data_IF_308647791635
#
_entry.id   IF_308647791635
#
_cell.length_a   1.000
_cell.length_b   1.000
_cell.length_c   1.000
_cell.angle_alpha   90.00
_cell.angle_beta   90.00
_cell.angle_gamma   90.00
#
_symmetry.space_group_name_H-M   'P 1'
#
loop_
_entity.id
_entity.type
_entity.pdbx_description
1 polymer ?
#
# COMPACT_ATOMS: atom_id res chain seq x y z
N UNK A 1 5.14 -13.10 -59.75
CA UNK A 1 6.21 -11.86 -59.26
C UNK A 1 6.49 -12.25 -57.93
N UNK A 2 7.66 -12.51 -57.67
CA UNK A 2 7.87 -12.84 -56.12
C UNK A 2 7.21 -11.73 -55.30
N UNK A 3 6.58 -12.46 -54.05
CA UNK A 3 5.66 -11.62 -52.99
C UNK A 3 6.65 -10.83 -52.34
N UNK A 4 7.87 -11.34 -52.13
CA UNK A 4 8.81 -10.54 -51.46
C UNK A 4 9.61 -9.06 -52.05
N UNK A 5 9.57 -9.59 -53.34
CA UNK A 5 10.35 -7.67 -53.99
C UNK A 5 8.73 -7.03 -54.10
N UNK A 6 7.55 -7.20 -53.79
CA UNK A 6 6.37 -7.00 -53.89
C UNK A 6 6.08 -5.94 -52.67
N UNK A 7 6.16 -6.85 -51.68
CA UNK A 7 6.22 -6.12 -50.11
C UNK A 7 7.62 -5.39 -49.59
N UNK A 8 8.69 -5.74 -50.56
CA UNK A 8 9.48 -4.62 -50.19
C UNK A 8 9.34 -3.10 -50.77
N UNK A 9 9.18 -3.32 -52.25
CA UNK A 9 8.73 -1.97 -52.70
C UNK A 9 7.95 -1.08 -52.54
N UNK A 10 6.55 -2.08 -52.14
CA UNK A 10 5.45 -1.24 -51.29
C UNK A 10 5.13 -0.42 -50.32
N UNK A 11 6.16 -1.17 -49.22
CA UNK A 11 6.42 -0.58 -47.70
C UNK A 11 8.02 0.24 -47.65
N UNK A 12 8.54 0.24 -48.84
CA UNK A 12 10.11 0.76 -48.69
C UNK A 12 10.60 2.28 -48.37
N UNK A 13 9.54 2.90 -48.08
CA UNK A 13 9.28 4.17 -47.10
C UNK A 13 9.02 4.16 -45.47
N UNK A 14 8.53 2.66 -44.97
CA UNK A 14 8.03 2.20 -43.57
C UNK A 14 9.61 1.53 -43.34
N UNK A 15 10.26 1.07 -44.27
CA UNK A 15 11.50 0.35 -44.03
C UNK A 15 12.64 1.25 -43.97
N UNK A 16 12.97 2.97 -44.83
CA UNK A 16 13.51 3.51 -44.64
C UNK A 16 13.48 4.53 -43.46
N UNK A 17 12.64 4.39 -42.82
CA UNK A 17 11.96 4.97 -41.73
C UNK A 17 12.15 4.17 -40.22
N UNK A 18 12.83 2.83 -40.63
CA UNK A 18 12.98 1.97 -39.53
C UNK A 18 11.47 1.49 -38.81
N UNK A 19 10.81 1.92 -39.83
CA UNK A 19 8.82 1.59 -38.87
C UNK A 19 8.57 -0.17 -39.11
N UNK A 20 9.21 -0.43 -40.33
CA UNK A 20 9.34 -1.72 -40.67
C UNK A 20 10.22 -2.55 -40.96
N UNK A 21 10.63 -4.04 -40.32
CA UNK A 21 11.96 -4.56 -40.98
C UNK A 21 11.17 -6.07 -41.02
N UNK A 22 11.55 -6.52 -42.69
CA UNK A 22 11.08 -8.15 -43.08
C UNK A 22 11.84 -9.05 -43.02
N UNK A 23 11.70 -9.64 -42.29
CA UNK A 23 12.55 -11.12 -42.81
C UNK A 23 11.72 -12.28 -43.50
N UNK A 24 12.19 -13.04 -44.19
CA UNK A 24 11.15 -13.99 -45.40
C UNK A 24 11.88 -15.45 -45.06
N UNK A 25 11.05 -16.56 -45.28
CA UNK A 25 11.07 -17.64 -45.29
C UNK A 25 10.35 -18.52 -46.40
N UNK A 26 10.73 -19.73 -46.28
CA UNK A 26 10.61 -20.44 -47.94
C UNK A 26 9.18 -21.56 -47.63
N UNK A 27 9.39 -21.66 -46.36
CA UNK A 27 8.16 -22.80 -45.56
C UNK A 27 7.91 -21.97 -44.25
N UNK A 28 7.53 -23.36 -43.84
CA UNK A 28 6.82 -23.23 -42.26
C UNK A 28 7.81 -23.68 -41.30
N UNK A 29 8.68 -24.63 -41.48
CA UNK A 29 9.57 -25.16 -40.73
C UNK A 29 11.03 -23.97 -40.29
N UNK A 30 11.08 -23.44 -41.66
CA UNK A 30 11.81 -22.23 -42.24
C UNK A 30 11.52 -20.94 -40.74
N UNK A 31 10.35 -20.55 -40.86
CA UNK A 31 9.45 -19.79 -40.17
C UNK A 31 9.38 -19.99 -38.72
N UNK A 32 9.56 -21.15 -38.24
CA UNK A 32 9.43 -21.57 -36.86
C UNK A 32 10.36 -21.83 -36.56
N UNK A 33 11.81 -21.63 -37.30
CA UNK A 33 13.25 -21.62 -36.88
C UNK A 33 13.84 -20.41 -36.39
N UNK A 34 13.55 -19.37 -37.32
CA UNK A 34 13.47 -18.05 -37.07
C UNK A 34 13.01 -17.38 -35.87
N UNK A 35 11.32 -17.89 -35.56
CA UNK A 35 10.74 -17.70 -34.46
C UNK A 35 11.30 -17.90 -33.54
N UNK A 36 12.08 -19.10 -32.96
CA UNK A 36 12.84 -19.47 -31.91
C UNK A 36 13.59 -19.19 -31.58
N UNK A 37 14.91 -18.43 -32.71
CA UNK A 37 15.85 -17.84 -32.45
C UNK A 37 15.84 -16.53 -32.23
N UNK A 38 14.80 -15.81 -32.68
CA UNK A 38 14.70 -14.61 -32.11
C UNK A 38 13.21 -14.14 -31.86
N UNK A 39 12.58 -13.81 -30.62
CA UNK A 39 11.32 -13.22 -30.59
C UNK A 39 10.66 -12.14 -30.65
N UNK A 40 11.43 -11.10 -31.46
CA UNK A 40 11.20 -9.64 -31.68
C UNK A 40 10.50 -9.96 -33.01
N UNK A 41 9.49 -10.86 -33.70
CA UNK A 41 8.84 -10.85 -34.37
C UNK A 41 7.74 -10.04 -34.07
N UNK A 42 6.57 -9.19 -34.46
CA UNK A 42 5.88 -9.27 -33.96
C UNK A 42 4.68 -9.29 -35.06
N UNK A 43 4.74 -9.61 -36.00
CA UNK A 43 3.42 -10.13 -37.55
C UNK A 43 4.26 -11.01 -38.22
N UNK A 44 3.49 -12.22 -38.86
CA UNK A 44 3.78 -13.42 -39.28
C UNK A 44 2.80 -13.00 -40.90
N UNK A 45 3.45 -12.95 -41.81
CA UNK A 45 2.25 -13.26 -42.85
C UNK A 45 2.74 -14.49 -43.43
N UNK A 46 1.87 -15.60 -43.62
CA UNK A 46 1.98 -16.48 -43.87
C UNK A 46 0.69 -17.09 -44.72
N UNK A 47 1.68 -17.64 -45.88
CA UNK A 47 0.96 -18.71 -46.65
C UNK A 47 0.19 -20.31 -46.09
N UNK A 48 -1.22 -20.04 -46.23
CA UNK A 48 -1.82 -21.46 -45.99
C UNK A 48 -0.84 -22.95 -46.70
N UNK A 49 -0.80 -22.66 -47.72
CA UNK A 49 -0.22 -23.82 -48.70
C UNK A 49 1.52 -23.40 -48.81
N UNK A 50 2.09 -24.32 -47.89
CA UNK A 50 3.78 -24.34 -48.25
C UNK A 50 3.74 -25.58 -48.20
N UNK A 51 5.34 -26.02 -48.57
CA UNK A 51 6.24 -26.93 -48.68
C UNK A 51 6.01 -27.36 -47.30
N UNK A 52 7.18 -28.80 -47.02
CA UNK A 52 7.61 -29.32 -45.42
C UNK A 52 6.35 -28.96 -44.37
N UNK A 53 6.15 -27.68 -44.26
CA UNK A 53 5.31 -27.56 -43.08
C UNK A 53 4.29 -26.01 -43.85
N UNK A 54 2.81 -26.55 -43.43
CA UNK A 54 2.00 -25.59 -44.10
C UNK A 54 1.69 -24.47 -43.52
N UNK A 55 0.92 -23.88 -43.24
CA UNK A 55 0.48 -22.34 -42.53
C UNK A 55 -0.50 -22.76 -41.55
N UNK A 56 -1.59 -23.65 -41.53
CA UNK A 56 -2.21 -24.25 -40.53
C UNK A 56 -1.09 -24.78 -39.40
N UNK A 57 -0.42 -25.25 -39.45
CA UNK A 57 0.75 -26.24 -38.81
C UNK A 57 1.30 -25.40 -37.80
N UNK A 58 1.85 -24.08 -38.81
CA UNK A 58 2.55 -23.55 -38.22
C UNK A 58 2.11 -22.12 -37.04
N UNK A 59 0.44 -22.10 -37.93
CA UNK A 59 -0.37 -21.00 -36.93
C UNK A 59 -0.90 -21.85 -35.72
N UNK A 60 -0.90 -23.19 -35.15
CA UNK A 60 -0.89 -23.59 -34.57
C UNK A 60 0.22 -24.09 -33.27
N UNK A 61 1.75 -24.08 -34.28
CA UNK A 61 2.95 -23.45 -33.46
C UNK A 61 3.33 -22.47 -33.03
N UNK A 62 2.54 -21.65 -33.39
CA UNK A 62 2.96 -20.29 -33.36
C UNK A 62 1.55 -19.75 -31.59
N UNK A 63 0.76 -20.38 -31.65
CA UNK A 63 -0.46 -20.44 -30.56
C UNK A 63 -0.04 -21.24 -29.07
N UNK A 64 1.17 -22.39 -29.58
CA UNK A 64 1.66 -23.32 -28.11
C UNK A 64 2.76 -21.99 -27.84
N UNK A 65 3.51 -21.32 -28.68
CA UNK A 65 4.29 -20.52 -28.18
C UNK A 65 3.77 -19.77 -27.05
N UNK A 66 2.26 -19.33 -26.76
CA UNK A 66 1.53 -18.40 -25.72
C UNK A 66 1.98 -17.14 -25.80
N UNK A 67 2.52 -16.28 -27.20
CA UNK A 67 2.92 -15.22 -27.19
C UNK A 67 1.98 -14.38 -27.90
N UNK A 68 0.79 -13.42 -26.98
CA UNK A 68 -0.23 -12.55 -27.06
C UNK A 68 0.18 -11.20 -28.23
N UNK A 69 1.34 -11.10 -28.36
CA UNK A 69 1.89 -9.65 -29.10
C UNK A 69 2.46 -10.61 -30.45
N UNK A 70 2.45 -11.76 -30.60
CA UNK A 70 3.05 -12.07 -31.58
C UNK A 70 1.71 -12.15 -33.26
N UNK A 71 0.68 -11.72 -34.06
CA UNK A 71 -0.03 -12.08 -35.03
C UNK A 71 0.69 -12.47 -35.98
N UNK A 72 -0.29 -13.43 -36.31
CA UNK A 72 -0.31 -14.44 -37.61
C UNK A 72 -1.37 -13.98 -38.80
N UNK A 73 -1.31 -13.54 -40.02
CA UNK A 73 -2.04 -13.19 -40.79
C UNK A 73 -1.94 -14.06 -41.80
N UNK A 74 -2.75 -14.50 -42.03
CA UNK A 74 -3.03 -16.08 -43.26
C UNK A 74 -3.26 -15.20 -44.69
N UNK A 75 -2.45 -15.90 -45.95
CA UNK A 75 -2.41 -16.01 -47.15
C UNK A 75 -3.15 -16.99 -47.40
N UNK A 76 -4.31 -17.05 -48.23
CA UNK A 76 -5.01 -17.68 -48.88
C UNK A 76 -5.72 -17.84 -50.19
N UNK A 77 -5.21 -18.57 -51.35
CA UNK A 77 -6.04 -18.52 -52.80
C UNK A 77 -7.48 -18.18 -52.59
N UNK A 78 -8.28 -17.77 -53.47
CA UNK A 78 -9.42 -16.67 -53.71
C UNK A 78 -10.34 -18.46 -53.68
N UNK A 79 -11.25 -18.37 -52.43
CA UNK A 79 -12.46 -19.41 -53.15
C UNK A 79 -12.19 -20.17 -51.88
N UNK A 80 -11.14 -20.45 -51.17
CA UNK A 80 -10.49 -21.33 -50.07
C UNK A 80 -11.18 -21.16 -48.56
N UNK A 81 -12.62 -20.91 -48.82
CA UNK A 81 -13.10 -20.51 -47.23
C UNK A 81 -13.47 -21.35 -46.30
N UNK A 82 -13.11 -22.64 -46.69
CA UNK A 82 -12.76 -24.35 -45.29
C UNK A 82 -11.67 -23.79 -44.67
N UNK A 83 -10.14 -23.49 -45.65
CA UNK A 83 -8.67 -23.32 -44.66
C UNK A 83 -8.72 -21.71 -43.93
N UNK A 84 -9.66 -20.47 -44.60
CA UNK A 84 -10.07 -19.57 -44.25
C UNK A 84 -10.79 -19.38 -42.81
N UNK A 85 -11.68 -20.56 -43.08
CA UNK A 85 -11.95 -20.49 -41.50
C UNK A 85 -11.97 -21.26 -40.90
N UNK A 86 -10.60 -22.92 -40.72
CA UNK A 86 -10.29 -23.33 -39.68
C UNK A 86 -8.94 -22.33 -39.72
N UNK A 87 -8.69 -21.42 -40.19
CA UNK A 87 -7.16 -20.50 -39.74
C UNK A 87 -7.82 -19.90 -38.73
N UNK A 88 -9.02 -18.70 -38.56
CA UNK A 88 -9.49 -17.91 -37.86
C UNK A 88 -10.04 -18.82 -36.89
N UNK A 89 -10.79 -19.86 -36.61
CA UNK A 89 -10.92 -20.56 -35.13
C UNK A 89 -9.48 -21.19 -34.68
N UNK A 90 -8.71 -21.27 -35.42
CA UNK A 90 -7.36 -21.47 -34.87
C UNK A 90 -7.01 -20.32 -34.15
N UNK A 91 -7.14 -19.64 -34.20
CA UNK A 91 -6.53 -18.27 -33.75
C UNK A 91 -5.62 -17.36 -34.81
N UNK A 92 -5.90 -17.06 -36.01
CA UNK A 92 -5.34 -16.51 -36.99
C UNK A 92 -5.58 -14.91 -36.41
N UNK A 93 -5.15 -14.09 -37.01
CA UNK A 93 -5.42 -12.39 -36.61
C UNK A 93 -6.48 -11.64 -37.63
N UNK A 94 -5.84 -12.34 -38.66
CA UNK A 94 -7.10 -12.00 -39.91
C UNK A 94 -6.18 -13.01 -41.42
N UNK A 95 -6.83 -12.73 -42.27
CA UNK A 95 -6.30 -13.22 -43.66
C UNK A 95 -6.33 -12.22 -44.70
N UNK A 96 -5.66 -12.71 -45.75
CA UNK A 96 -5.43 -11.85 -47.24
C UNK A 96 -5.76 -12.93 -48.20
N UNK A 97 -6.76 -12.59 -49.04
CA UNK A 97 -6.67 -13.49 -50.54
C UNK A 97 -5.43 -13.06 -51.98
N UNK A 98 -5.40 -13.92 -52.12
CA UNK A 98 -4.70 -14.04 -53.35
C UNK A 98 -5.85 -13.59 -54.98
N UNK A 99 -5.43 -12.61 -55.57
CA UNK A 99 -4.14 -11.76 -55.40
C UNK A 99 -3.96 -11.17 -54.26
N UNK A 100 -3.39 -10.96 -53.88
CA UNK A 100 -3.03 -10.31 -52.47
C UNK A 100 -2.90 -8.11 -52.70
N UNK A 101 -4.46 -7.64 -52.39
CA UNK A 101 -4.14 -6.12 -52.48
C UNK A 101 -3.64 -5.59 -51.40
N UNK A 102 -2.17 -5.27 -51.18
CA UNK A 102 -1.82 -3.94 -50.75
C UNK A 102 -1.84 -3.27 -50.31
N UNK A 103 -2.81 -2.60 -50.47
CA UNK A 103 -3.62 -1.47 -49.53
C UNK A 103 -4.41 -2.01 -48.04
N UNK A 104 -5.34 -3.41 -48.56
CA UNK A 104 -6.17 -3.79 -47.55
C UNK A 104 -5.01 -4.65 -46.65
N UNK A 105 -4.37 -5.42 -47.39
CA UNK A 105 -3.25 -5.80 -46.55
C UNK A 105 -2.41 -4.96 -45.29
N UNK A 106 -2.04 -3.52 -45.74
CA UNK A 106 -1.62 -2.32 -45.11
C UNK A 106 -2.30 -1.98 -43.97
N UNK A 107 -3.87 -1.88 -43.82
CA UNK A 107 -4.57 -1.76 -43.12
C UNK A 107 -4.49 -2.82 -42.03
N UNK A 108 -4.68 -4.24 -42.50
CA UNK A 108 -4.69 -4.96 -41.53
C UNK A 108 -3.06 -5.58 -40.79
N UNK A 109 -2.18 -5.18 -41.11
CA UNK A 109 -1.08 -5.02 -40.96
C UNK A 109 -1.03 -3.72 -39.96
N UNK A 110 -1.60 -2.72 -39.76
CA UNK A 110 -1.66 -1.53 -39.08
C UNK A 110 -2.16 -1.75 -37.85
N UNK A 111 -3.96 -2.23 -38.34
CA UNK A 111 -4.33 -2.90 -36.96
C UNK A 111 -3.86 -4.00 -36.25
N UNK A 112 -3.00 -4.90 -36.17
CA UNK A 112 -2.01 -6.11 -35.70
C UNK A 112 -1.49 -5.18 -34.87
N UNK A 113 -0.72 -4.15 -35.83
CA UNK A 113 0.27 -3.24 -34.86
C UNK A 113 0.04 -2.22 -33.69
N UNK A 114 -1.50 -1.66 -33.87
CA UNK A 114 -2.12 -0.99 -32.69
C UNK A 114 -2.79 -1.83 -32.13
N UNK A 115 -3.04 -3.32 -31.83
CA UNK A 115 -3.05 -4.42 -31.03
C UNK A 115 -1.95 -4.75 -30.16
N UNK A 116 -0.52 -5.04 -31.07
CA UNK A 116 0.49 -5.43 -30.48
C UNK A 116 0.49 -4.54 -29.32
N UNK A 117 0.87 -3.06 -29.76
CA UNK A 117 1.12 -1.72 -28.65
C UNK A 117 0.38 -1.96 -27.45
N UNK A 118 -1.07 -1.91 -27.90
CA UNK A 118 -1.92 -1.87 -27.00
C UNK A 118 -1.46 -3.62 -25.82
N UNK A 119 -1.64 -4.76 -26.25
CA UNK A 119 -0.90 -5.56 -25.05
C UNK A 119 0.03 -5.04 -24.51
N UNK A 120 1.28 -4.43 -25.49
CA UNK A 120 2.60 -4.33 -24.74
C UNK A 120 2.53 -3.39 -23.36
N UNK A 121 1.59 -2.38 -23.81
CA UNK A 121 1.20 -1.09 -23.18
C UNK A 121 1.05 -2.24 -21.61
N UNK A 122 0.04 -2.47 -21.60
CA UNK A 122 -0.74 -3.32 -20.25
C UNK A 122 0.01 -4.22 -20.27
N UNK A 123 0.86 -5.41 -20.45
CA UNK A 123 2.24 -6.13 -19.59
C UNK A 123 2.74 -5.37 -19.28
N UNK A 124 3.43 -3.99 -19.60
CA UNK A 124 4.28 -3.01 -18.84
C UNK A 124 3.78 -2.22 -18.02
N UNK A 125 2.92 -2.07 -17.95
CA UNK A 125 1.90 -1.22 -16.93
C UNK A 125 1.77 -2.54 -15.52
N UNK A 126 0.89 -3.88 -16.29
CA UNK A 126 1.05 -4.94 -15.05
C UNK A 126 2.54 -4.95 -14.70
N UNK A 127 3.58 -5.15 -14.96
CA UNK A 127 4.80 -5.59 -14.00
C UNK A 127 4.86 -4.01 -13.14
N UNK A 128 4.91 -2.77 -13.75
CA UNK A 128 5.38 -2.00 -12.96
C UNK A 128 4.37 -1.62 -11.44
N UNK A 129 3.37 -2.34 -11.69
CA UNK A 129 2.42 -2.29 -10.82
C UNK A 129 2.37 -3.47 -9.86
N UNK A 130 3.19 -4.47 -9.85
CA UNK A 130 3.95 -5.83 -9.18
C UNK A 130 5.19 -5.32 -8.67
N UNK A 131 5.83 -4.71 -9.81
CA UNK A 131 6.86 -4.19 -8.77
C UNK A 131 6.70 -2.84 -7.99
N UNK A 132 5.79 -1.93 -7.91
CA UNK A 132 5.49 -1.40 -6.79
C UNK A 132 5.05 -1.89 -5.47
N UNK A 133 3.87 -3.04 -5.99
CA UNK A 133 3.59 -3.74 -5.11
C UNK A 133 4.59 -4.09 -3.67
N UNK A 134 5.08 -5.12 -4.36
CA UNK A 134 6.64 -5.57 -3.89
C UNK A 134 7.25 -4.45 -3.09
N UNK A 135 7.69 -3.35 -3.51
CA UNK A 135 8.14 -2.33 -3.16
C UNK A 135 7.95 -1.82 -1.72
N UNK A 136 6.07 -1.19 -1.77
CA UNK A 136 4.72 -1.33 -0.62
C UNK A 136 5.29 -2.62 0.38
N UNK A 137 5.13 -3.53 0.44
CA UNK A 137 5.45 -4.37 1.15
C UNK A 137 6.21 -4.65 1.59
N UNK A 138 7.31 -4.17 1.51
CA UNK A 138 8.84 -4.04 2.10
C UNK A 138 8.82 -2.76 3.10
N UNK A 139 7.99 -1.57 2.14
CA UNK A 139 8.05 -0.44 3.24
C UNK A 139 7.26 -1.06 4.20
N UNK A 140 5.90 -1.82 4.54
CA UNK A 140 5.43 -2.17 5.50
C UNK A 140 6.39 -2.69 6.36
N UNK A 141 6.98 -3.85 6.27
CA UNK A 141 7.59 -4.94 6.72
C UNK A 141 8.44 -3.69 7.73
N UNK A 142 9.44 -2.91 7.12
CA UNK A 142 10.26 -1.87 7.53
C UNK A 142 9.65 -1.18 8.68
N UNK A 143 7.98 -0.90 8.35
CA UNK A 143 7.37 0.49 9.77
C UNK A 143 6.76 -0.61 10.54
N UNK A 144 6.26 -2.09 10.21
CA UNK A 144 6.32 -2.50 11.16
C UNK A 144 7.28 -3.09 12.57
N UNK A 145 8.66 -2.91 11.90
CA UNK A 145 9.88 -3.71 12.55
C UNK A 145 10.15 -2.33 13.41
N UNK A 146 9.75 -0.96 12.90
CA UNK A 146 9.76 -0.02 13.99
C UNK A 146 9.34 -0.02 14.54
N UNK A 147 7.81 0.00 15.16
CA UNK A 147 6.97 -0.21 16.19
C UNK A 147 7.36 -0.80 16.81
N UNK A 148 7.12 -1.10 18.72
CA UNK A 148 7.26 -2.55 19.19
C UNK A 148 6.37 -3.19 19.42
N UNK A 149 6.70 -4.55 19.25
CA UNK A 149 5.98 -5.61 18.81
C UNK A 149 5.71 -6.70 20.20
N UNK A 150 7.10 -6.77 21.40
CA UNK A 150 7.45 -7.66 21.90
C UNK A 150 6.33 -7.16 23.32
N UNK A 151 5.44 -8.10 23.73
CA UNK A 151 4.68 -8.05 24.90
C UNK A 151 4.87 -9.09 25.87
N UNK A 152 4.89 -8.88 27.24
CA UNK A 152 5.45 -7.57 27.90
C UNK A 152 6.66 -6.65 27.63
N UNK A 153 6.47 -5.66 27.22
CA UNK A 153 7.93 -4.60 26.64
C UNK A 153 9.01 -4.95 27.63
N UNK A 154 8.76 -4.57 29.21
CA UNK A 154 9.32 -4.70 30.44
C UNK A 154 8.93 -5.78 31.21
N UNK A 155 9.65 -6.62 31.20
CA UNK A 155 9.65 -8.32 31.87
C UNK A 155 9.87 -7.87 33.60
N UNK A 156 10.78 -7.11 34.16
CA UNK A 156 11.24 -6.72 35.00
C UNK A 156 10.24 -5.49 35.94
N UNK A 157 8.91 -4.71 35.37
CA UNK A 157 8.02 -3.91 35.44
C UNK A 157 6.82 -4.38 35.42
N UNK A 158 6.34 -5.89 34.79
CA UNK A 158 5.42 -6.59 34.44
C UNK A 158 4.21 -6.99 36.03
N UNK A 159 4.63 -6.94 36.82
CA UNK A 159 3.94 -6.94 38.16
C UNK A 159 3.37 -5.65 38.24
N UNK A 160 4.37 -4.24 37.87
CA UNK A 160 3.60 -2.57 37.97
C UNK A 160 2.67 -2.47 36.96
N UNK A 161 3.14 -2.44 36.08
CA UNK A 161 2.09 -1.95 34.74
C UNK A 161 2.03 -3.04 33.78
N UNK A 162 0.62 -2.99 32.47
CA UNK A 162 0.58 -3.84 32.39
C UNK A 162 0.60 -2.97 30.27
N UNK A 163 0.76 -3.44 29.60
CA UNK A 163 0.66 -2.44 28.41
C UNK A 163 0.68 -3.35 26.89
N UNK A 164 -0.39 -2.62 26.53
CA UNK A 164 -1.28 -3.24 25.05
C UNK A 164 -1.25 -2.07 23.88
N UNK A 165 -0.92 -2.50 22.85
CA UNK A 165 -0.69 -1.84 21.70
C UNK A 165 -0.86 -2.38 20.39
N UNK A 166 -1.65 -2.15 19.69
CA UNK A 166 -1.77 -2.37 18.27
C UNK A 166 -2.44 -0.70 17.22
N UNK A 167 -1.75 -1.22 15.73
CA UNK A 167 -2.57 -0.48 14.74
C UNK A 167 -2.24 -1.43 13.36
N UNK A 168 -3.53 -0.94 12.57
CA UNK A 168 -4.14 -1.24 11.62
C UNK A 168 -4.06 -0.15 10.32
N UNK A 169 -3.03 -0.53 9.60
CA UNK A 169 -3.28 0.62 8.77
C UNK A 169 -4.23 0.46 7.57
N UNK A 170 -4.71 1.82 7.15
CA UNK A 170 -5.83 1.80 6.17
C UNK A 170 -5.58 1.30 4.79
N UNK A 171 -3.76 1.43 4.37
CA UNK A 171 -3.45 1.46 3.15
C UNK A 171 -2.09 0.75 3.54
N UNK A 172 -1.77 0.28 2.59
CA UNK A 172 -0.48 -0.57 2.89
C UNK A 172 0.66 -0.61 3.67
N UNK A 173 0.85 1.04 3.79
CA UNK A 173 1.39 1.87 5.24
C UNK A 173 0.35 2.62 5.58
N UNK A 174 1.29 3.44 6.91
CA UNK A 174 0.16 4.06 7.84
C UNK A 174 0.75 5.49 7.92
N UNK A 175 0.36 6.11 8.70
CA UNK A 175 0.77 7.52 9.42
C UNK A 175 1.06 7.26 10.70
N UNK A 176 0.06 6.71 11.49
CA UNK A 176 0.13 6.47 12.71
C UNK A 176 1.31 5.60 13.59
N UNK A 177 1.72 6.11 14.53
CA UNK A 177 2.36 4.80 15.64
C UNK A 177 2.14 5.20 17.06
N UNK A 178 2.87 4.14 17.95
CA UNK A 178 2.80 4.16 18.97
C UNK A 178 4.09 3.67 19.15
N UNK A 179 4.52 4.06 20.39
CA UNK A 179 6.03 3.81 21.26
C UNK A 179 6.10 3.87 22.74
N UNK A 180 7.05 2.71 23.22
CA UNK A 180 6.84 3.14 24.24
C UNK A 180 8.56 2.72 24.53
N UNK A 181 8.83 3.53 25.80
CA UNK A 181 10.31 2.65 26.10
C UNK A 181 10.46 3.27 27.75
N UNK A 182 11.52 2.08 28.14
CA UNK A 182 12.10 2.72 29.56
C UNK A 182 13.07 3.61 29.86
N UNK A 183 12.95 4.67 30.81
CA UNK A 183 13.49 5.79 30.42
C UNK A 183 14.55 5.85 31.63
N UNK A 184 14.17 5.15 32.93
CA UNK A 184 14.83 4.00 34.22
C UNK A 184 13.93 3.03 34.55
N UNK A 185 14.63 2.82 36.13
CA UNK A 185 14.18 1.70 36.69
C UNK A 185 12.81 1.95 36.86
N UNK A 186 12.36 3.01 37.29
CA UNK A 186 11.07 3.72 37.19
C UNK A 186 10.15 4.35 36.80
N UNK A 187 10.25 4.64 35.77
CA UNK A 187 9.73 5.56 34.48
C UNK A 187 9.60 5.11 33.27
N UNK A 188 8.53 5.32 32.67
CA UNK A 188 8.36 4.24 31.37
C UNK A 188 7.77 6.23 30.53
N UNK A 189 8.31 5.95 28.89
CA UNK A 189 7.62 6.69 28.72
C UNK A 189 6.28 6.20 27.29
N UNK A 190 5.67 6.99 26.75
CA UNK A 190 4.86 6.29 25.70
C UNK A 190 4.51 7.53 25.03
N UNK A 191 4.57 6.77 24.00
CA UNK A 191 3.99 8.21 22.62
C UNK A 191 2.50 7.58 21.86
N UNK A 192 1.76 7.79 21.71
CA UNK A 192 0.60 7.81 20.41
C UNK A 192 0.37 9.03 19.63
N UNK A 193 0.49 8.48 18.28
CA UNK A 193 0.91 9.76 17.45
C UNK A 193 -0.10 9.30 15.96
N UNK A 194 -0.37 10.77 15.22
CA UNK A 194 -1.29 10.55 14.13
C UNK A 194 -0.56 11.78 13.09
N UNK A 195 -0.02 11.29 11.34
CA UNK A 195 0.64 11.89 10.55
C UNK A 195 -0.22 12.76 9.53
N UNK A 196 -0.50 14.07 9.56
CA UNK A 196 -1.06 14.29 8.24
C UNK A 196 -0.90 13.65 6.79
N UNK A 197 -2.39 13.00 6.17
CA UNK A 197 -2.03 12.36 5.08
C UNK A 197 -1.96 10.81 5.05
N UNK A 198 -1.34 10.06 4.29
CA UNK A 198 -2.08 8.66 3.93
C UNK A 198 -0.65 8.23 2.96
N UNK A 199 -0.04 6.58 3.23
CA UNK A 199 0.40 5.92 2.26
C UNK A 199 1.83 6.31 2.46
N UNK A 200 2.68 6.41 1.36
CA UNK A 200 4.63 7.06 1.50
C UNK A 200 4.78 8.13 2.49
N UNK A 201 4.14 9.35 1.89
CA UNK A 201 4.53 9.94 2.33
C UNK A 201 4.56 10.61 3.94
N UNK A 202 3.32 10.39 4.92
CA UNK A 202 2.83 10.38 5.94
C UNK A 202 3.72 8.79 6.52
N UNK A 203 4.33 7.82 5.88
CA UNK A 203 4.51 6.94 6.83
C UNK A 203 6.10 7.47 6.69
N UNK A 204 7.06 8.29 6.04
CA UNK A 204 7.84 8.27 5.92
C UNK A 204 8.16 9.38 6.75
N UNK A 205 7.58 10.33 7.25
CA UNK A 205 7.30 11.33 8.32
C UNK A 205 6.90 11.04 9.68
N UNK A 206 5.95 10.26 9.74
CA UNK A 206 6.08 9.16 10.82
C UNK A 206 7.07 8.31 11.51
N UNK A 207 8.04 7.86 10.43
CA UNK A 207 9.39 7.11 10.97
C UNK A 207 10.60 8.68 11.42
N UNK A 208 10.30 9.90 11.01
CA UNK A 208 11.39 10.23 11.64
C UNK A 208 11.13 11.36 12.56
N UNK A 209 9.25 11.43 12.41
CA UNK A 209 8.72 11.55 13.84
C UNK A 209 8.80 11.40 15.01
N UNK A 210 8.52 9.98 14.85
CA UNK A 210 9.27 9.01 15.97
C UNK A 210 10.58 8.82 16.55
N UNK A 211 11.11 8.70 15.59
CA UNK A 211 12.69 8.59 15.94
C UNK A 211 12.96 10.22 16.84
N UNK A 212 12.88 11.28 16.01
CA UNK A 212 13.24 12.28 16.74
C UNK A 212 12.78 12.36 18.63
N UNK A 213 11.18 12.26 18.31
CA UNK A 213 10.85 11.95 19.42
C UNK A 213 11.10 11.41 20.74
N UNK A 214 11.39 9.66 20.25
CA UNK A 214 11.88 9.09 20.98
C UNK A 214 13.44 9.56 21.37
N UNK A 215 14.46 9.70 20.74
CA UNK A 215 15.82 9.89 20.81
C UNK A 215 15.78 11.16 21.91
N UNK A 216 14.90 12.19 21.64
CA UNK A 216 14.77 13.14 22.34
C UNK A 216 14.50 13.26 23.89
N UNK A 217 13.07 11.92 24.28
CA UNK A 217 12.50 11.69 25.54
C UNK A 217 13.31 10.78 25.81
N UNK A 218 14.67 9.91 25.63
CA UNK A 218 15.69 9.77 26.20
C UNK A 218 17.12 10.06 26.99
N UNK A 219 17.06 11.29 26.73
CA UNK A 219 18.10 12.42 27.11
C UNK A 219 17.35 12.72 28.74
N UNK A 220 16.27 12.00 28.59
CA UNK A 220 15.53 12.30 30.55
C UNK A 220 15.04 14.10 30.51
N UNK A 221 14.23 14.66 29.79
CA UNK A 221 13.83 15.66 29.18
C UNK A 221 12.24 15.35 29.94
N UNK A 222 11.57 16.57 30.26
CA UNK A 222 10.18 16.16 30.71
C UNK A 222 9.10 16.32 29.24
N UNK A 223 8.15 15.80 29.21
CA UNK A 223 6.85 15.90 27.97
C UNK A 223 7.32 17.44 27.37
N UNK A 224 7.19 18.56 28.31
CA UNK A 224 7.38 19.47 27.40
C UNK A 224 8.27 19.91 26.27
N UNK A 225 9.63 19.90 27.38
CA UNK A 225 10.48 20.14 26.89
C UNK A 225 10.72 18.72 25.41
N UNK A 226 10.70 18.05 25.77
CA UNK A 226 10.92 16.78 24.49
C UNK A 226 9.71 17.09 23.27
N UNK A 227 8.53 17.71 23.08
CA UNK A 227 7.89 18.33 22.16
C UNK A 227 8.16 19.83 21.68
N UNK A 228 8.51 20.66 22.64
CA UNK A 228 9.16 21.67 22.12
C UNK A 228 10.52 21.48 21.24
N UNK A 229 11.14 20.76 21.76
CA UNK A 229 12.33 20.40 20.85
C UNK A 229 12.16 19.61 19.45
N UNK A 230 11.18 18.41 19.72
CA UNK A 230 11.05 17.73 18.38
C UNK A 230 10.07 18.79 17.25
N UNK A 231 8.95 19.70 18.16
CA UNK A 231 8.07 20.35 17.28
C UNK A 231 9.81 21.58 16.61
N UNK A 232 10.43 22.03 16.92
CA UNK A 232 11.29 22.93 16.26
C UNK A 232 12.25 21.99 15.35
N UNK A 233 12.46 20.65 15.38
CA UNK A 233 12.89 19.63 14.67
C UNK A 233 12.59 19.86 13.36
N UNK A 234 11.07 19.28 13.79
CA UNK A 234 9.96 18.66 12.50
C UNK A 234 9.48 19.55 11.93
N UNK A 235 9.34 21.04 12.16
CA UNK A 235 8.99 22.27 11.65
C UNK A 235 9.95 22.34 10.14
N UNK A 236 11.25 22.39 10.72
CA UNK A 236 12.57 22.84 9.20
C UNK A 236 12.54 21.42 8.30
N UNK A 237 12.01 20.50 8.89
CA UNK A 237 12.59 19.14 7.71
C UNK A 237 10.72 18.88 7.20
N UNK A 238 9.80 19.49 7.70
CA UNK A 238 8.38 19.25 7.45
C UNK A 238 8.24 19.82 5.55
N UNK A 239 7.80 19.12 4.84
CA UNK A 239 7.66 19.42 3.13
C UNK A 239 5.93 18.86 3.26
N UNK A 240 5.50 20.02 2.57
CA UNK A 240 3.94 19.97 2.15
C UNK A 240 3.27 20.70 3.39
N UNK A 241 3.64 21.05 4.15
CA UNK A 241 3.08 21.37 5.51
C UNK A 241 2.30 20.07 6.19
N UNK A 242 3.15 18.99 6.07
CA UNK A 242 2.83 17.86 7.09
C UNK A 242 3.15 18.14 8.33
N UNK A 243 2.31 17.50 9.40
CA UNK A 243 2.12 17.56 11.27
C UNK A 243 2.06 16.47 11.49
N UNK A 244 1.95 16.46 12.45
CA UNK A 244 1.61 14.97 13.70
C UNK A 244 1.20 15.07 14.76
N UNK A 245 0.02 15.01 15.04
CA UNK A 245 -0.61 14.80 16.40
C UNK A 245 0.22 14.24 17.21
N UNK A 246 0.66 14.62 18.43
CA UNK A 246 1.17 13.59 19.54
C UNK A 246 0.77 13.58 20.86
N UNK A 247 0.70 12.82 21.63
CA UNK A 247 -0.19 12.41 22.60
C UNK A 247 1.62 11.95 23.62
N UNK A 248 2.27 12.65 24.30
CA UNK A 248 3.51 11.81 24.81
C UNK A 248 3.13 11.69 26.65
N UNK A 249 3.23 11.13 26.94
CA UNK A 249 3.57 11.14 28.60
C UNK A 249 4.70 9.79 29.19
N UNK A 250 4.64 10.37 30.33
CA UNK A 250 5.76 9.52 31.39
C UNK A 250 4.93 9.56 32.40
N UNK A 251 5.24 7.79 32.51
CA UNK A 251 4.60 7.24 33.75
C UNK A 251 5.75 7.09 34.97
N UNK A 252 5.34 7.55 36.14
CA UNK A 252 6.35 6.44 37.03
C UNK A 252 5.57 5.43 37.77
N UNK A 253 6.36 4.22 37.75
CA UNK A 253 5.01 3.23 38.00
C UNK A 253 5.32 2.75 39.21
N UNK A 254 5.96 3.03 40.10
CA UNK A 254 6.23 2.89 41.72
C UNK A 254 5.09 4.12 42.46
N UNK A 255 4.91 5.43 42.00
CA UNK A 255 4.81 6.08 42.89
C UNK A 255 2.36 6.60 41.90
N UNK A 256 3.22 6.48 40.49
CA UNK A 256 1.45 6.59 39.77
C UNK A 256 1.62 7.73 39.21
N UNK A 257 2.66 8.21 39.87
CA UNK A 257 2.53 10.08 39.26
C UNK A 257 2.41 10.22 37.49
N UNK A 258 1.88 10.50 36.74
CA UNK A 258 1.76 10.63 35.32
C UNK A 258 1.93 12.24 34.79
N UNK A 259 3.01 12.65 33.84
CA UNK A 259 3.04 13.77 33.46
C UNK A 259 3.17 13.57 32.02
N UNK A 260 2.40 14.46 31.43
CA UNK A 260 2.36 14.44 29.81
C UNK A 260 2.15 15.39 29.11
N UNK A 261 2.36 15.54 27.70
CA UNK A 261 2.20 16.43 26.83
C UNK A 261 0.95 16.16 26.02
N UNK A 262 -0.38 16.98 25.14
CA UNK A 262 -1.11 16.39 24.37
C UNK A 262 -0.91 17.61 23.63
N UNK A 263 -0.37 17.78 22.60
CA UNK A 263 -0.20 18.40 20.87
C UNK A 263 -1.09 17.82 20.15
N UNK A 264 -1.79 18.17 20.38
CA UNK A 264 -3.34 18.47 19.15
C UNK A 264 -3.86 16.76 18.88
N UNK A 265 -3.40 15.87 19.82
CA UNK A 265 -4.04 14.50 19.77
C UNK A 265 -5.27 14.54 20.34
N UNK A 266 -6.23 13.29 20.22
CA UNK A 266 -7.40 12.95 20.49
C UNK A 266 -7.41 12.29 22.43
N UNK A 267 -7.93 13.29 22.46
CA UNK A 267 -8.30 13.12 24.68
C UNK A 267 -7.74 12.09 24.55
N UNK A 268 -7.12 11.47 25.87
CA UNK A 268 -7.54 9.66 26.01
C UNK A 268 -8.62 9.59 27.02
N UNK A 269 -9.08 8.13 27.44
CA UNK A 269 -10.14 8.20 28.54
C UNK A 269 -9.05 7.18 29.28
N UNK A 270 -10.03 7.52 30.74
CA UNK A 270 -9.22 6.48 31.87
C UNK A 270 -10.37 6.07 32.62
N UNK A 271 -9.77 4.49 32.51
CA UNK A 271 -11.01 3.67 32.89
C UNK A 271 -10.41 3.66 34.80
N UNK A 272 -11.22 4.22 35.80
CA UNK A 272 -11.10 3.77 36.97
C UNK A 272 -10.86 2.59 37.25
N UNK A 273 -10.42 2.08 38.26
CA UNK A 273 -10.43 0.92 39.16
C UNK A 273 -11.50 0.60 39.72
N UNK A 274 -12.75 1.51 40.07
CA UNK A 274 -14.31 1.82 40.01
C UNK A 274 -15.35 1.50 39.21
N UNK A 275 -14.77 1.14 37.54
CA UNK A 275 -15.84 1.27 36.81
C UNK A 275 -15.63 2.40 36.51
N UNK A 276 -15.57 3.78 36.57
CA UNK A 276 -16.05 4.87 36.37
C UNK A 276 -14.99 5.23 34.83
N UNK A 277 -15.33 5.79 33.87
CA UNK A 277 -14.81 6.38 32.66
C UNK A 277 -14.63 7.49 32.51
N UNK A 278 -13.83 8.35 32.47
CA UNK A 278 -13.48 9.57 32.06
C UNK A 278 -12.73 9.73 30.77
N UNK A 279 -13.05 10.67 30.02
CA UNK A 279 -12.00 11.37 29.00
C UNK A 279 -11.21 12.76 29.86
N UNK A 280 -10.08 12.92 28.79
CA UNK A 280 -9.35 14.06 29.11
C UNK A 280 -9.80 15.14 28.71
N UNK A 281 -9.55 16.35 29.13
CA UNK A 281 -9.78 17.44 28.46
C UNK A 281 -9.60 18.04 27.25
N UNK A 282 -9.86 18.50 26.19
CA UNK A 282 -9.73 18.64 24.80
C UNK A 282 -8.48 19.29 24.93
N UNK A 283 -7.22 18.97 23.74
CA UNK A 283 -5.92 19.74 23.87
C UNK A 283 -6.50 21.05 23.59
N UNK A 284 -5.51 22.06 23.97
CA UNK A 284 -5.52 23.24 23.87
C UNK A 284 -3.93 23.85 22.65
N UNK A 285 -3.34 23.01 22.92
CA UNK A 285 -1.48 23.21 22.18
C UNK A 285 -2.19 23.03 20.73
N UNK A 286 -0.86 23.42 19.82
CA UNK A 286 -1.03 23.12 18.39
C UNK A 286 -0.59 21.67 18.00
N UNK A 287 -0.74 21.24 17.13
CA UNK A 287 -0.06 20.36 16.18
C UNK A 287 1.53 20.55 16.12
N UNK A 288 2.24 19.37 16.62
CA UNK A 288 3.67 19.89 15.78
C UNK A 288 4.38 19.22 14.35
N UNK A 289 4.84 20.46 14.28
CA UNK A 289 5.60 20.78 12.76
C UNK A 289 4.85 21.84 11.81
N UNK A 290 4.03 22.15 12.47
CA UNK A 290 3.08 23.64 12.15
C UNK A 290 3.77 25.10 12.55
N UNK A 291 3.54 25.45 13.62
CA UNK A 291 4.53 26.65 15.00
C UNK A 291 5.99 26.55 14.83
N UNK A 292 7.15 27.16 14.17
CA UNK A 292 8.66 27.22 14.17
C UNK A 292 8.62 27.58 15.99
N UNK A 293 8.23 28.35 16.48
CA UNK A 293 8.37 28.77 17.53
C UNK A 293 7.32 28.73 18.56
N UNK A 294 6.62 27.28 19.56
CA UNK A 294 5.90 27.10 20.32
C UNK A 294 6.51 26.65 21.49
N UNK A 295 6.67 26.97 22.57
CA UNK A 295 7.04 26.45 24.06
C UNK A 295 5.51 24.99 24.59
N UNK A 296 5.81 23.84 24.42
CA UNK A 296 4.75 23.26 25.00
C UNK A 296 4.72 23.22 26.24
N UNK A 297 3.23 22.97 26.90
CA UNK A 297 2.81 22.85 28.56
C UNK A 297 3.03 21.01 28.50
N UNK A 298 3.33 20.75 30.27
CA UNK A 298 2.49 19.50 30.60
C UNK A 298 1.76 19.86 31.37
N UNK A 299 0.71 18.53 31.95
CA UNK A 299 0.32 18.73 32.52
C UNK A 299 0.52 17.21 33.09
N UNK A 300 -0.13 17.17 34.73
CA UNK A 300 0.25 16.09 35.97
C UNK A 300 -1.07 15.86 35.87
N UNK A 301 -1.38 14.27 36.38
CA UNK A 301 -2.20 13.42 37.11
C UNK A 301 -2.01 12.59 37.96
N UNK A 302 -2.45 11.56 38.49
CA UNK A 302 -2.31 10.52 39.33
C UNK A 302 -3.08 9.55 38.68
N UNK A 303 -2.02 8.08 38.12
CA UNK A 303 -2.86 6.76 37.92
C UNK A 303 -2.81 6.07 39.31
N UNK A 304 -4.11 5.73 39.41
CA UNK A 304 -3.87 4.71 40.85
C UNK A 304 -3.87 3.42 40.28
N UNK A 305 -3.66 2.61 41.37
CA UNK A 305 -3.55 1.12 40.94
C UNK A 305 -4.93 0.59 40.86
N UNK A 306 -5.24 -0.16 39.30
CA UNK A 306 -5.97 -0.40 38.69
C UNK A 306 -7.12 0.23 37.74
N UNK A 307 -5.97 1.64 37.70
CA UNK A 307 -6.66 2.32 36.83
C UNK A 307 -5.99 2.18 35.24
N UNK A 308 -6.77 2.13 34.09
CA UNK A 308 -6.06 1.97 32.68
C UNK A 308 -6.49 3.06 32.30
N UNK A 309 -5.28 3.75 31.26
CA UNK A 309 -5.01 4.74 30.30
C UNK A 309 -5.38 4.46 29.06
N UNK A 310 -6.55 4.38 28.16
CA UNK A 310 -6.44 4.32 26.76
C UNK A 310 -6.73 5.30 26.09
N UNK A 311 -5.65 5.31 25.08
CA UNK A 311 -5.14 6.12 24.01
C UNK A 311 -5.30 5.96 22.72
N UNK A 312 -5.56 6.39 21.83
CA UNK A 312 -6.62 5.63 20.54
C UNK A 312 -6.37 6.77 19.44
N UNK A 313 -5.83 7.22 18.73
CA UNK A 313 -6.30 7.85 16.97
C UNK A 313 -8.25 7.90 16.45
N UNK A 314 -8.22 9.10 15.53
CA UNK A 314 -9.15 9.32 15.07
C UNK A 314 -9.94 8.10 14.28
N UNK A 315 -8.45 7.31 13.57
CA UNK A 315 -9.34 6.07 13.00
C UNK A 315 -10.54 4.94 13.91
N UNK A 316 -10.49 5.14 15.10
CA UNK A 316 -11.55 4.55 16.02
C UNK A 316 -12.39 5.13 16.14
N UNK A 317 -12.63 6.20 15.76
CA UNK A 317 -14.02 7.25 16.45
C UNK A 317 -14.62 7.49 14.90
N UNK A 318 -13.72 7.63 13.86
CA UNK A 318 -14.10 8.13 12.41
C UNK A 318 -14.18 7.20 11.60
N UNK A 319 -14.34 6.04 12.42
CA UNK A 319 -14.55 4.34 11.04
C UNK A 319 -16.06 4.43 10.72
N UNK A 320 -16.31 4.70 9.88
CA UNK A 320 -17.69 4.86 8.78
C UNK A 320 -18.31 3.15 8.81
N UNK A 321 -19.20 3.34 8.77
CA UNK A 321 -20.65 2.36 8.76
C UNK A 321 -20.38 2.20 6.61
N UNK A 322 -21.49 1.57 6.11
CA UNK A 322 -22.15 1.60 4.54
C UNK A 322 -22.93 2.97 4.60
N UNK A 323 -23.67 3.20 5.33
CA UNK A 323 -24.36 3.76 5.62
C UNK A 323 -23.56 5.68 6.25
N UNK A 324 -22.13 5.76 6.00
CA UNK A 324 -21.76 7.11 6.18
C UNK A 324 -21.97 7.49 7.57
N UNK A 325 -22.36 6.68 8.62
CA UNK A 325 -22.19 6.93 10.07
C UNK A 325 -20.96 7.10 10.61
N UNK A 326 -20.13 8.04 11.72
CA UNK A 326 -19.32 7.65 12.20
C UNK A 326 -19.44 6.60 13.42
N UNK A 327 -18.24 5.89 13.40
CA UNK A 327 -18.73 5.40 14.96
C UNK A 327 -19.02 6.08 16.31
N UNK A 328 -17.78 6.97 16.52
CA UNK A 328 -17.76 8.02 17.25
C UNK A 328 -17.55 7.88 18.86
N UNK A 329 -17.39 8.78 19.49
CA UNK A 329 -16.97 8.78 21.06
C UNK A 329 -18.30 7.82 21.82
N UNK A 330 -19.62 8.21 21.70
CA UNK A 330 -20.81 7.60 22.64
C UNK A 330 -20.60 5.98 22.29
N UNK A 331 -20.44 5.74 20.99
CA UNK A 331 -19.61 4.12 20.81
C UNK A 331 -19.06 3.55 21.00
N UNK A 332 -17.79 4.43 21.38
CA UNK A 332 -16.58 4.04 21.72
C UNK A 332 -16.30 4.35 23.46
N UNK A 333 -16.78 5.10 24.14
CA UNK A 333 -17.40 5.01 25.71
C UNK A 333 -18.32 3.53 25.71
N UNK A 334 -19.29 3.01 25.13
CA UNK A 334 -20.11 1.99 25.56
C UNK A 334 -19.32 0.78 25.74
N UNK A 335 -18.33 0.69 24.35
CA UNK A 335 -17.41 -0.55 24.27
C UNK A 335 -16.57 -0.26 25.23
N UNK A 336 -15.72 0.82 25.96
CA UNK A 336 -15.07 0.52 27.14
C UNK A 336 -15.92 0.35 28.37
N UNK A 337 -17.46 0.61 28.07
CA UNK A 337 -18.47 0.32 29.59
C UNK A 337 -17.85 -1.21 29.81
N UNK A 338 -17.68 -1.79 28.59
CA UNK A 338 -17.79 -3.37 28.65
C UNK A 338 -16.79 -4.27 29.28
N UNK A 339 -15.45 -3.21 29.31
CA UNK A 339 -14.26 -4.33 29.51
C UNK A 339 -13.22 -3.41 30.87
N UNK A 340 -14.31 -2.64 31.84
CA UNK A 340 -13.46 -1.66 32.65
C UNK A 340 -13.11 -2.47 33.54
N UNK A 341 -12.90 -3.49 33.81
CA UNK A 341 -12.14 -4.62 34.26
C UNK A 341 -11.29 -5.79 33.57
N UNK A 342 -11.08 -5.39 32.61
CA UNK A 342 -10.61 -6.01 31.52
C UNK A 342 -8.84 -6.21 31.39
N UNK A 343 -7.77 -6.52 31.39
CA UNK A 343 -6.47 -6.66 30.56
C UNK A 343 -6.86 -5.91 29.77
N UNK A 344 -5.31 -4.78 29.18
CA UNK A 344 -4.94 -3.85 28.22
C UNK A 344 -5.49 -4.88 27.03
N UNK A 345 -5.14 -5.78 26.36
CA UNK A 345 -5.23 -6.66 25.30
C UNK A 345 -6.75 -6.80 25.35
N UNK A 346 -7.39 -7.37 26.03
CA UNK A 346 -8.71 -7.48 26.09
C UNK A 346 -9.45 -6.10 25.59
N UNK A 347 -9.28 -4.81 26.19
CA UNK A 347 -9.64 -3.71 25.73
C UNK A 347 -9.56 -3.14 24.36
N UNK A 348 -8.15 -3.57 23.44
CA UNK A 348 -7.86 -3.54 22.38
C UNK A 348 -8.65 -4.32 21.41
N UNK A 349 -9.24 -5.85 21.83
CA UNK A 349 -9.52 -6.67 21.19
C UNK A 349 -11.18 -6.37 20.97
N UNK A 350 -11.84 -6.32 22.13
CA UNK A 350 -13.19 -6.00 21.99
C UNK A 350 -13.60 -4.77 21.28
N UNK A 351 -12.66 -3.41 21.18
CA UNK A 351 -12.87 -2.48 20.90
C UNK A 351 -12.52 -2.74 18.99
N UNK A 352 -11.78 -3.87 18.62
CA UNK A 352 -11.22 -4.48 17.02
C UNK A 352 -12.59 -5.20 17.14
N UNK A 353 -13.10 -5.53 17.88
CA UNK A 353 -14.30 -6.47 17.57
C UNK A 353 -15.99 -5.64 17.31
N UNK A 354 -16.19 -4.88 18.31
CA UNK A 354 -17.06 -3.80 18.04
C UNK A 354 -16.99 -2.72 16.62
N UNK A 355 -15.85 -2.45 16.42
CA UNK A 355 -15.33 -1.39 15.30
C UNK A 355 -15.95 -2.19 14.01
N UNK A 356 -15.06 -3.96 13.95
CA UNK A 356 -15.79 -4.45 12.33
C UNK A 356 -17.06 -4.93 12.34
N UNK A 357 -18.02 -5.03 13.63
CA UNK A 357 -19.49 -5.11 13.80
C UNK A 357 -19.84 -4.07 13.20
N UNK A 358 -19.44 -3.38 13.44
CA UNK A 358 -20.04 -1.26 12.70
C UNK A 358 -19.74 -1.58 11.50
N UNK A 359 -18.37 -1.22 11.02
CA UNK A 359 -17.68 -0.73 9.75
C UNK A 359 -18.52 -1.94 8.72
N UNK A 360 -18.83 -3.05 9.03
CA UNK A 360 -19.02 -4.03 8.08
C UNK A 360 -18.28 -4.20 7.00
N UNK A 361 -18.88 -4.04 5.90
CA UNK A 361 -18.20 -4.06 4.51
C UNK A 361 -17.71 -2.74 3.87
N UNK A 362 -17.53 -1.99 4.63
CA UNK A 362 -16.76 -0.46 4.29
C UNK A 362 -15.91 -0.70 4.50
N UNK A 363 -14.98 0.33 3.20
CA UNK A 363 -13.54 0.38 3.26
C UNK A 363 -13.19 1.11 4.36
N UNK A 364 -11.86 1.14 5.34
CA UNK A 364 -11.25 1.43 6.38
C UNK A 364 -10.76 2.71 5.72
N UNK A 365 -11.29 3.96 6.53
CA UNK A 365 -10.97 5.18 5.91
C UNK A 365 -9.85 5.61 6.63
N UNK A 366 -9.15 5.20 7.64
CA UNK A 366 -7.72 5.74 8.33
C UNK A 366 -7.57 4.69 9.23
N UNK A 367 -6.26 5.37 9.39
CA UNK A 367 -5.36 4.21 10.18
C UNK A 367 -5.67 4.02 11.71
N UNK A 368 -5.84 2.96 12.49
CA UNK A 368 -6.66 2.43 13.75
C UNK A 368 -5.21 2.30 14.74
N UNK A 369 -5.41 3.26 15.67
CA UNK A 369 -4.12 2.61 16.45
C UNK A 369 -4.44 2.80 18.09
N UNK A 370 -3.64 1.96 18.59
CA UNK A 370 -4.46 2.46 20.18
C UNK A 370 -3.44 1.23 21.22
N UNK A 371 -3.09 2.12 22.30
CA UNK A 371 -1.85 1.44 23.30
C UNK A 371 -2.76 1.77 24.41
N UNK A 372 -3.08 0.46 25.14
CA UNK A 372 -3.62 0.93 26.82
C UNK A 372 -2.82 0.32 27.71
N UNK A 373 -2.34 1.44 28.76
CA UNK A 373 -1.28 1.24 29.96
C UNK A 373 -2.30 0.87 31.31
N UNK A 374 -2.32 -0.22 31.93
CA UNK A 374 -2.72 -0.36 33.05
C UNK A 374 -1.63 -0.51 33.99
N UNK A 375 -2.04 0.28 35.40
CA UNK A 375 -1.23 0.25 36.49
C UNK A 375 -1.53 -0.86 37.41
N UNK A 376 -1.24 -2.10 37.96
CA UNK A 376 -1.99 -2.95 38.41
C UNK A 376 -1.99 -2.91 39.80
N UNK A 377 -2.50 -3.82 40.40
CA UNK A 377 -2.50 -3.94 41.85
C UNK A 377 -1.41 -4.52 42.38
N UNK A 378 -0.84 -4.09 43.64
CA UNK A 378 0.61 -4.61 44.36
C UNK A 378 -0.39 -5.40 45.42
#
# INVERSE_FOLDING_TARGET
MDLELLLTQYFRRKIRKGEYEFSFAHNGLEALTMLLKNKDYDIILSDINMPEMDGLTLLTKINEMQNPALKCIMVSAYGDMGNIRQAMNNGAFDFATKPIDLDDLSVTIEKAIEQIRYIRAMEKEHIQLESLKGDLAVAHEIQQAILPRIFPPFPELAEKVEIAAAMTAAKDIGGDFYDFFKIDDERIGFIIADVSGKGIPAAIFMAVSRTLIRATALHDVSPSECMTYSNKLLTKESVNCMFVTVFYGILNTTTGEFTYCNAGHNPPYIIKNNGEIKAFPMPTQPIVGILDEYDFEEEKMQLEEGDALVLFTDGVTEAMNPEFEEFGEPRFEETLRKVTSADCQTIIDTTKEDLAAFVGEAEQSDDITMLVLKRKRG
#
